data_IF_115161820701
#
_entry.id   IF_115161820701
#
_cell.length_a   1.000
_cell.length_b   1.000
_cell.length_c   1.000
_cell.angle_alpha   90.00
_cell.angle_beta   90.00
_cell.angle_gamma   90.00
#
_symmetry.space_group_name_H-M   'P 1'
#
loop_
_entity.id
_entity.type
_entity.pdbx_description
1 polymer ?
#
# COMPACT_ATOMS: atom_id res chain seq x y z
N UNK A 1 15.81 13.28 -19.53
CA UNK A 1 16.80 14.18 -19.04
C UNK A 1 16.13 15.75 -18.93
N UNK A 2 15.69 16.40 -17.71
CA UNK A 2 16.31 17.36 -17.05
C UNK A 2 15.91 17.18 -15.49
N UNK A 3 16.81 16.96 -14.84
CA UNK A 3 16.74 17.26 -13.65
C UNK A 3 17.02 18.62 -13.43
N UNK A 4 16.41 19.00 -13.86
CA UNK A 4 16.74 20.81 -12.95
C UNK A 4 15.70 20.51 -11.82
N UNK A 5 16.86 20.98 -10.70
CA UNK A 5 16.10 20.70 -9.51
C UNK A 5 15.27 22.14 -9.23
N UNK A 6 14.18 21.55 -9.21
CA UNK A 6 12.67 22.41 -8.72
C UNK A 6 13.27 23.05 -7.57
N UNK A 7 13.09 24.69 -8.00
CA UNK A 7 13.49 25.42 -7.01
C UNK A 7 12.29 25.40 -5.80
N UNK A 8 12.47 24.54 -4.32
CA UNK A 8 11.68 24.79 -3.83
C UNK A 8 11.21 25.56 -3.52
N UNK A 9 9.70 25.86 -4.17
CA UNK A 9 8.60 26.77 -4.01
C UNK A 9 8.28 26.64 -2.38
N UNK A 10 8.47 28.33 -2.28
CA UNK A 10 8.36 28.55 -0.82
C UNK A 10 6.42 28.08 -0.42
N UNK A 11 5.79 28.22 -1.37
CA UNK A 11 4.09 28.36 -1.44
C UNK A 11 4.01 26.51 -1.37
N UNK A 12 4.90 25.64 -1.64
CA UNK A 12 4.52 24.38 -1.31
C UNK A 12 4.63 23.98 -0.03
N UNK A 13 5.91 24.56 0.50
CA UNK A 13 5.72 24.53 2.16
C UNK A 13 4.92 24.74 2.71
N UNK A 14 4.58 26.02 2.28
CA UNK A 14 2.64 26.18 3.06
C UNK A 14 1.68 25.94 2.77
N UNK A 15 1.71 25.10 1.60
CA UNK A 15 0.45 23.87 1.53
C UNK A 15 0.80 22.78 1.94
N UNK A 16 1.88 21.99 2.05
CA UNK A 16 2.28 20.94 2.84
C UNK A 16 1.93 21.06 3.99
N UNK A 17 2.24 21.86 4.95
CA UNK A 17 2.09 22.60 6.29
C UNK A 17 0.51 22.47 6.38
N UNK A 18 -0.65 23.56 5.60
CA UNK A 18 -1.82 23.16 5.67
C UNK A 18 -2.59 21.49 5.78
N UNK A 19 -1.66 21.08 4.91
CA UNK A 19 -1.94 19.42 4.67
C UNK A 19 -2.13 18.80 5.46
N UNK A 20 -0.66 19.02 6.34
CA UNK A 20 -0.74 18.22 7.93
C UNK A 20 -1.39 18.62 8.78
N UNK A 21 -1.81 19.98 8.86
CA UNK A 21 -3.13 20.71 9.99
C UNK A 21 -4.41 19.56 9.95
N UNK A 22 -4.93 20.11 8.56
CA UNK A 22 -6.00 19.55 8.34
C UNK A 22 -6.20 17.84 8.35
N UNK A 23 -4.75 17.06 8.09
CA UNK A 23 -5.04 15.46 8.47
C UNK A 23 -4.97 15.21 10.51
N UNK A 24 -4.50 15.92 10.85
CA UNK A 24 -4.08 16.64 12.68
C UNK A 24 -5.65 16.62 12.86
N UNK A 25 -5.74 17.61 12.50
CA UNK A 25 -7.37 18.05 12.89
C UNK A 25 -8.40 16.97 12.37
N UNK A 26 -8.23 16.07 11.48
CA UNK A 26 -9.10 15.06 11.25
C UNK A 26 -9.12 14.24 12.57
N UNK A 27 -7.56 13.60 12.50
CA UNK A 27 -7.15 12.32 12.95
C UNK A 27 -7.70 12.70 14.77
N UNK A 28 -7.45 13.97 15.53
CA UNK A 28 -7.66 14.49 16.39
C UNK A 28 -9.42 14.77 16.93
N UNK A 29 -10.19 15.40 15.23
CA UNK A 29 -11.61 14.70 15.45
C UNK A 29 -11.78 13.89 15.87
N UNK A 30 -11.49 12.62 15.42
CA UNK A 30 -11.88 11.55 15.30
C UNK A 30 -11.48 10.63 16.38
N UNK A 31 -10.71 11.12 17.33
CA UNK A 31 -10.13 10.20 18.33
C UNK A 31 -10.78 10.97 19.23
N UNK A 32 -11.32 12.78 19.44
CA UNK A 32 -12.06 13.32 20.29
C UNK A 32 -13.53 12.46 20.37
N UNK A 33 -14.38 12.27 19.17
CA UNK A 33 -15.45 12.27 19.08
C UNK A 33 -15.94 10.57 19.29
N UNK A 34 -15.15 9.78 19.42
CA UNK A 34 -14.99 8.14 19.15
C UNK A 34 -15.38 7.49 20.87
N UNK A 35 -14.59 8.61 21.73
CA UNK A 35 -14.74 8.08 23.45
C UNK A 35 -16.30 8.72 23.61
N UNK A 36 -17.35 8.62 24.38
CA UNK A 36 -18.20 9.08 25.07
C UNK A 36 -17.29 9.46 26.15
N UNK A 37 -17.41 10.73 26.25
CA UNK A 37 -16.51 12.07 27.13
C UNK A 37 -17.94 12.14 27.91
N UNK A 38 -17.16 11.99 29.59
CA UNK A 38 -18.13 12.04 30.49
C UNK A 38 -17.24 13.07 31.29
N UNK A 39 -17.62 14.36 31.62
CA UNK A 39 -17.01 15.43 32.37
C UNK A 39 -18.23 15.44 33.27
N UNK A 40 -17.34 16.09 34.37
CA UNK A 40 -18.06 15.89 36.18
C UNK A 40 -17.76 17.14 36.30
N UNK A 41 -18.92 18.06 36.32
CA UNK A 41 -19.22 19.67 36.95
C UNK A 41 -19.91 19.87 38.33
N UNK A 42 -19.17 20.11 38.99
CA UNK A 42 -20.04 20.60 40.28
C UNK A 42 -20.33 19.31 41.09
N UNK A 43 -19.60 18.00 41.28
CA UNK A 43 -20.32 16.95 41.41
C UNK A 43 -21.58 16.05 40.94
N UNK A 44 -21.47 17.03 39.50
CA UNK A 44 -22.73 15.98 38.78
C UNK A 44 -22.11 15.49 37.28
N UNK A 45 -22.33 14.59 37.02
CA UNK A 45 -21.68 13.40 35.87
C UNK A 45 -22.22 14.05 34.69
N UNK A 46 -21.70 14.24 33.70
CA UNK A 46 -22.23 15.02 32.37
C UNK A 46 -21.87 13.80 31.51
N UNK A 47 -22.60 13.20 30.90
CA UNK A 47 -22.45 12.41 29.69
C UNK A 47 -22.62 12.73 28.39
N UNK A 48 -21.20 13.03 27.49
CA UNK A 48 -22.02 12.87 26.08
C UNK A 48 -21.70 11.72 25.37
N UNK A 49 -23.13 11.62 24.49
CA UNK A 49 -22.91 10.51 23.85
C UNK A 49 -22.19 10.75 22.24
N UNK A 50 -21.14 9.52 22.11
CA UNK A 50 -20.06 9.56 21.06
C UNK A 50 -20.84 9.88 19.79
N UNK A 51 -20.69 10.73 18.88
CA UNK A 51 -21.59 10.90 17.53
C UNK A 51 -21.78 9.50 16.65
N UNK A 52 -22.75 9.31 16.19
CA UNK A 52 -22.89 8.26 15.17
C UNK A 52 -21.52 7.98 14.19
N UNK A 53 -21.29 6.90 14.05
CA UNK A 53 -19.82 6.62 12.95
C UNK A 53 -20.09 6.89 11.74
N UNK A 54 -21.29 6.73 11.23
CA UNK A 54 -21.65 7.51 9.79
C UNK A 54 -21.09 9.13 9.52
N UNK A 55 -21.53 9.42 10.20
CA UNK A 55 -21.77 11.30 10.60
C UNK A 55 -19.75 11.24 10.58
N UNK A 56 -19.23 10.64 11.30
CA UNK A 56 -17.70 10.70 11.56
C UNK A 56 -16.90 9.76 10.24
N UNK A 57 -17.38 8.91 9.83
CA UNK A 57 -16.38 8.90 8.27
C UNK A 57 -16.92 9.65 6.93
N UNK A 58 -18.26 10.62 7.25
CA UNK A 58 -18.53 11.23 6.17
C UNK A 58 -17.74 12.75 6.54
N UNK A 59 -17.57 13.08 7.80
CA UNK A 59 -16.42 14.47 7.97
C UNK A 59 -14.90 14.19 7.64
N UNK A 60 -14.79 12.55 7.92
CA UNK A 60 -13.28 12.40 7.36
C UNK A 60 -13.01 12.26 6.17
N UNK A 61 -14.15 11.52 5.34
CA UNK A 61 -13.77 11.81 4.08
C UNK A 61 -13.96 13.02 3.46
N UNK A 62 -14.62 13.74 3.84
CA UNK A 62 -14.47 15.09 3.10
C UNK A 62 -13.08 16.06 3.54
N UNK A 63 -12.49 16.04 5.03
CA UNK A 63 -11.29 16.72 5.07
C UNK A 63 -10.58 15.66 4.32
N UNK A 64 -10.73 14.12 3.96
CA UNK A 64 -9.38 13.41 3.25
C UNK A 64 -9.41 14.03 2.03
N UNK A 65 -11.25 14.37 1.35
CA UNK A 65 -11.04 14.95 -0.10
C UNK A 65 -10.40 16.06 -0.63
N UNK A 66 -10.81 17.02 0.51
CA UNK A 66 -10.61 18.51 0.72
C UNK A 66 -8.35 18.58 0.72
N UNK A 67 -7.88 17.63 1.43
CA UNK A 67 -6.29 17.39 1.86
C UNK A 67 -5.92 16.78 0.54
N UNK A 68 -6.50 16.33 -0.22
CA UNK A 68 -6.33 15.43 -1.12
C UNK A 68 -6.20 16.53 -2.44
N UNK A 69 -6.68 17.46 -2.57
CA UNK A 69 -7.37 18.22 -3.44
C UNK A 69 -6.45 18.95 -3.70
N UNK A 70 -6.00 19.59 -1.98
CA UNK A 70 -4.84 20.87 -1.67
C UNK A 70 -3.80 19.87 -2.55
N UNK A 71 -3.21 18.81 -1.35
CA UNK A 71 -2.09 18.44 -2.46
C UNK A 71 -1.54 18.25 -3.88
N UNK A 72 -2.95 17.84 -4.39
CA UNK A 72 -2.62 18.01 -6.09
C UNK A 72 -2.36 18.94 -6.64
N UNK A 73 -2.88 20.23 -5.96
CA UNK A 73 -1.68 21.48 -6.39
C UNK A 73 -0.85 21.69 -5.78
N UNK A 74 -0.26 21.04 -5.28
CA UNK A 74 1.33 21.38 -4.95
C UNK A 74 2.12 20.82 -6.39
N UNK A 75 3.74 21.56 -6.31
CA UNK A 75 4.03 20.94 -7.39
C UNK A 75 4.74 19.32 -7.40
N UNK A 76 4.37 19.08 -6.15
CA UNK A 76 4.97 17.36 -6.46
C UNK A 76 3.80 16.82 -7.05
N UNK A 77 2.14 17.32 -6.65
CA UNK A 77 1.40 17.07 -7.16
C UNK A 77 1.25 16.57 -9.01
N UNK A 78 1.80 17.97 -9.70
CA UNK A 78 2.05 17.96 -10.76
C UNK A 78 3.34 17.10 -11.54
N UNK A 79 4.63 16.74 -10.79
CA UNK A 79 4.94 15.84 -11.36
C UNK A 79 4.51 14.37 -10.61
N UNK A 80 3.81 14.02 -9.39
CA UNK A 80 2.83 12.87 -9.27
C UNK A 80 1.90 12.82 -10.88
N UNK A 81 1.57 13.16 -11.14
CA UNK A 81 0.38 13.28 -12.31
C UNK A 81 1.42 13.17 -13.68
N UNK A 82 2.62 13.92 -13.99
CA UNK A 82 3.40 13.42 -15.51
C UNK A 82 4.13 12.08 -15.03
N UNK A 83 4.25 11.57 -13.83
CA UNK A 83 4.68 10.59 -13.76
C UNK A 83 3.57 9.45 -13.65
N UNK A 84 2.52 9.55 -13.44
CA UNK A 84 1.47 8.59 -13.97
C UNK A 84 1.24 8.68 -15.32
N UNK A 85 1.27 9.84 -15.99
CA UNK A 85 1.21 10.00 -17.81
C UNK A 85 2.23 8.79 -18.13
N UNK A 86 3.44 8.99 -17.92
CA UNK A 86 4.63 8.69 -18.27
C UNK A 86 4.48 7.11 -17.84
N UNK A 87 4.24 6.58 -16.59
CA UNK A 87 3.88 5.10 -16.63
C UNK A 87 2.70 4.39 -17.47
N UNK A 88 1.98 5.33 -17.47
CA UNK A 88 1.36 4.45 -18.58
C UNK A 88 1.43 4.10 -19.99
N UNK A 89 2.45 5.10 -20.35
CA UNK A 89 2.85 5.11 -21.66
C UNK A 89 4.36 3.70 -21.67
N UNK A 90 4.77 3.87 -20.31
CA UNK A 90 5.52 2.65 -20.33
C UNK A 90 4.81 1.56 -20.61
N UNK A 91 3.83 0.82 -19.40
CA UNK A 91 2.43 -0.10 -19.59
C UNK A 91 2.02 -0.08 -21.02
N UNK A 92 2.27 0.41 -21.88
CA UNK A 92 1.88 0.17 -23.22
C UNK A 92 2.94 -0.27 -24.03
N UNK A 93 4.08 -0.13 -23.47
CA UNK A 93 5.47 -0.67 -24.39
C UNK A 93 6.02 -1.95 -23.48
N UNK A 94 4.85 -2.34 -23.04
CA UNK A 94 5.28 -4.23 -22.29
C UNK A 94 4.17 -4.74 -23.35
N UNK A 95 5.26 -5.24 -23.95
CA UNK A 95 4.78 -6.45 -24.57
C UNK A 95 4.56 -7.45 -23.90
N UNK A 96 3.18 -7.55 -23.48
CA UNK A 96 2.98 -9.13 -22.66
C UNK A 96 3.56 -10.51 -24.06
N UNK A 97 3.62 -11.48 -23.30
CA UNK A 97 4.09 -12.38 -23.73
C UNK A 97 2.76 -13.50 -24.45
N UNK A 98 2.93 -13.97 -25.75
CA UNK A 98 1.65 -14.66 -26.00
C UNK A 98 1.23 -16.02 -25.71
N UNK A 99 0.17 -16.48 -25.21
CA UNK A 99 -0.17 -17.36 -24.11
C UNK A 99 0.74 -18.97 -24.44
N UNK A 100 0.68 -19.07 -25.79
CA UNK A 100 2.13 -19.97 -25.93
C UNK A 100 3.20 -19.67 -25.85
N UNK A 101 4.33 -18.86 -25.55
CA UNK A 101 5.23 -18.25 -24.63
C UNK A 101 5.08 -18.46 -23.25
N UNK A 102 4.34 -18.00 -22.41
CA UNK A 102 4.16 -18.36 -21.21
C UNK A 102 3.79 -19.76 -21.21
N UNK A 103 2.91 -20.06 -21.77
CA UNK A 103 2.82 -21.90 -21.57
C UNK A 103 3.78 -22.95 -22.08
N UNK A 104 4.85 -22.32 -22.82
CA UNK A 104 6.14 -22.68 -23.20
C UNK A 104 7.45 -22.88 -21.97
N UNK A 105 7.27 -21.17 -21.51
CA UNK A 105 7.85 -21.41 -20.05
C UNK A 105 7.32 -22.18 -18.99
N UNK A 106 6.22 -22.46 -19.34
CA UNK A 106 5.69 -23.02 -17.76
C UNK A 106 5.90 -24.52 -18.24
N UNK A 107 5.54 -24.73 -18.94
CA UNK A 107 5.94 -26.38 -19.37
C UNK A 107 7.81 -26.86 -18.99
N UNK A 108 8.16 -25.89 -19.77
CA UNK A 108 9.98 -25.86 -19.30
C UNK A 108 10.25 -26.47 -17.91
N UNK A 109 9.59 -25.01 -17.05
CA UNK A 109 9.68 -25.57 -15.81
C UNK A 109 9.20 -26.49 -15.06
N UNK A 110 7.85 -27.24 -15.53
CA UNK A 110 7.21 -28.53 -15.01
C UNK A 110 8.03 -29.28 -15.27
N UNK A 111 8.77 -29.12 -16.75
CA UNK A 111 9.95 -30.46 -16.89
C UNK A 111 11.02 -30.66 -15.76
N UNK A 112 11.52 -29.66 -15.43
CA UNK A 112 12.58 -29.36 -15.01
C UNK A 112 12.57 -29.75 -13.12
N UNK A 113 11.10 -29.37 -12.77
CA UNK A 113 10.67 -30.18 -11.72
C UNK A 113 10.24 -31.51 -11.40
N UNK A 114 10.00 -32.02 -12.52
CA UNK A 114 9.55 -33.44 -12.45
C UNK A 114 11.27 -33.98 -12.56
N UNK A 115 12.42 -33.84 -13.45
CA UNK A 115 13.28 -34.32 -13.23
C UNK A 115 13.83 -34.26 -11.84
N UNK A 116 14.21 -32.93 -11.47
CA UNK A 116 14.71 -33.02 -10.16
C UNK A 116 14.10 -33.55 -8.62
N UNK A 117 12.33 -33.72 -9.00
CA UNK A 117 11.66 -34.59 -7.97
C UNK A 117 11.89 -36.15 -8.15
N UNK A 118 12.11 -36.69 -9.69
CA UNK A 118 12.50 -37.80 -9.74
C UNK A 118 14.07 -38.23 -9.06
N UNK A 119 14.95 -37.65 -9.44
CA UNK A 119 16.82 -37.37 -8.82
C UNK A 119 16.15 -37.62 -7.46
N UNK A 120 15.54 -36.15 -6.48
CA UNK A 120 15.41 -36.48 -5.06
C UNK A 120 14.82 -37.90 -4.79
N UNK A 121 13.87 -38.22 -5.79
CA UNK A 121 13.00 -39.59 -4.98
C UNK A 121 14.64 -40.85 -5.35
N UNK A 122 14.95 -40.77 -6.14
CA UNK A 122 15.85 -41.68 -6.21
C UNK A 122 17.09 -41.87 -5.51
N UNK A 123 17.72 -40.74 -4.95
CA UNK A 123 18.70 -40.17 -3.93
C UNK A 123 17.86 -40.60 -2.51
N UNK A 124 17.40 -40.47 -2.16
CA UNK A 124 16.32 -40.61 -0.89
C UNK A 124 16.40 -42.22 -0.74
N UNK A 125 15.75 -42.93 -2.43
CA UNK A 125 15.52 -44.43 -2.03
C UNK A 125 16.94 -45.49 -1.92
N UNK A 126 17.73 -44.32 -2.57
CA UNK A 126 19.23 -45.13 -2.22
C UNK A 126 19.80 -45.12 -1.37
N UNK A 127 20.03 -44.03 -0.68
CA UNK A 127 20.13 -43.67 0.92
C UNK A 127 19.32 -44.35 1.93
N UNK A 128 17.95 -44.99 1.95
CA UNK A 128 17.56 -45.25 2.86
C UNK A 128 17.74 -47.04 2.37
N UNK A 129 18.09 -47.52 1.38
CA UNK A 129 18.82 -48.87 0.94
C UNK A 129 19.61 -49.20 1.50
N UNK A 130 20.73 -47.93 1.61
CA UNK A 130 22.12 -48.57 1.98
C UNK A 130 22.28 -47.69 3.80
N UNK A 131 21.00 -47.14 4.49
CA UNK A 131 20.74 -47.15 5.92
C UNK A 131 20.67 -48.64 6.22
N UNK A 132 19.64 -49.02 5.73
CA UNK A 132 18.95 -50.71 5.90
C UNK A 132 19.73 -51.57 5.95
N UNK A 133 20.96 -51.54 5.24
CA UNK A 133 22.30 -52.80 5.18
C UNK A 133 22.69 -52.76 6.09
N UNK A 134 22.83 -51.25 6.34
CA UNK A 134 24.23 -50.70 7.67
C UNK A 134 23.40 -51.01 8.74
N UNK A 135 21.94 -50.99 9.29
CA UNK A 135 21.34 -50.45 10.87
C UNK A 135 20.79 -52.36 10.77
N UNK A 136 20.12 -52.88 9.41
CA UNK A 136 19.74 -53.89 9.25
C UNK A 136 20.63 -55.19 9.33
#
# INVERSE_FOLDING_TARGET
MNSEAQTPNRSDGVMWALVAIIVALGVWGNSYFASDVTFTLMGETYHVAAVSLLYRVLVLLALAALAGFLALKTAKGESFWELIKGSRNEIRKVVWPTRQESTQTTLIVVAFVIVVALLLWGLDGLLSWLISMVIG
#
